data_IF_121344921854
#
_entry.id   IF_121344921854
#
_cell.length_a   1.000
_cell.length_b   1.000
_cell.length_c   1.000
_cell.angle_alpha   90.00
_cell.angle_beta   90.00
_cell.angle_gamma   90.00
#
_symmetry.space_group_name_H-M   'P 1'
#
loop_
_entity.id
_entity.type
_entity.pdbx_description
1 polymer ?
#
# COMPACT_ATOMS: atom_id res chain seq x y z
N UNK A 1 9.39 -14.47 12.74
CA UNK A 1 8.19 -14.42 11.84
C UNK A 1 8.32 -13.87 10.41
N UNK A 2 7.66 -14.68 9.78
CA UNK A 2 7.95 -14.02 8.14
C UNK A 2 7.28 -12.77 7.72
N UNK A 3 8.31 -11.92 7.26
CA UNK A 3 7.86 -10.42 7.02
C UNK A 3 6.56 -10.53 5.59
N UNK A 4 5.94 -10.23 5.67
CA UNK A 4 4.21 -9.77 4.92
C UNK A 4 5.22 -8.52 4.02
N UNK A 5 5.20 -9.05 2.74
CA UNK A 5 5.55 -7.98 1.03
C UNK A 5 3.95 -8.03 0.66
N UNK A 6 3.84 -6.51 0.46
CA UNK A 6 2.72 -6.45 -0.93
C UNK A 6 3.83 -5.81 -2.24
N UNK A 7 3.22 -6.88 -2.99
CA UNK A 7 4.17 -6.12 -4.00
C UNK A 7 3.65 -4.85 -5.11
N UNK A 8 4.10 -3.60 -5.25
CA UNK A 8 3.02 -2.93 -6.31
C UNK A 8 3.25 -2.92 -7.34
N UNK A 9 2.77 -2.77 -8.81
CA UNK A 9 2.88 -3.00 -9.93
C UNK A 9 1.78 -2.16 -10.44
N UNK A 10 2.42 -1.57 -11.20
CA UNK A 10 1.94 -0.55 -12.51
C UNK A 10 1.20 -1.05 -13.35
N UNK A 11 -0.60 -0.64 -13.79
CA UNK A 11 -1.37 -1.59 -14.38
C UNK A 11 -1.40 -0.86 -15.82
N UNK A 12 -0.10 -0.47 -16.52
CA UNK A 12 -0.04 0.20 -17.86
C UNK A 12 -0.06 -1.05 -18.72
N UNK A 13 -0.07 -2.07 -18.49
CA UNK A 13 0.18 -3.23 -18.90
C UNK A 13 -0.49 -4.71 -18.37
N UNK A 14 -1.30 -5.21 -18.84
CA UNK A 14 -2.17 -6.59 -18.07
C UNK A 14 -0.87 -7.64 -17.93
N UNK A 15 -0.13 -7.61 -19.15
CA UNK A 15 0.63 -8.86 -18.78
C UNK A 15 1.68 -8.40 -17.56
N UNK A 16 2.08 -7.51 -17.57
CA UNK A 16 2.63 -7.00 -16.05
C UNK A 16 2.33 -7.65 -15.17
N UNK A 17 0.95 -7.26 -14.86
CA UNK A 17 0.39 -7.65 -13.61
C UNK A 17 0.34 -9.23 -13.67
N UNK A 18 -0.20 -9.59 -14.58
CA UNK A 18 0.00 -11.36 -14.73
C UNK A 18 1.15 -11.84 -14.27
N UNK A 19 2.34 -11.44 -14.59
CA UNK A 19 3.79 -11.78 -14.14
C UNK A 19 4.34 -11.43 -13.24
N UNK A 20 3.73 -10.14 -12.41
CA UNK A 20 4.00 -10.22 -10.67
C UNK A 20 3.02 -11.03 -10.06
N UNK A 21 1.60 -11.19 -10.63
CA UNK A 21 0.81 -11.89 -9.89
C UNK A 21 2.12 -13.37 -9.86
N UNK A 22 2.18 -14.04 -10.47
CA UNK A 22 2.62 -15.11 -10.98
C UNK A 22 4.36 -15.16 -9.75
N UNK A 23 4.87 -14.16 -9.88
CA UNK A 23 6.21 -14.55 -9.15
C UNK A 23 6.02 -13.94 -7.92
N UNK A 24 5.01 -13.30 -7.58
CA UNK A 24 4.57 -13.22 -5.80
C UNK A 24 4.26 -14.37 -5.45
N UNK A 25 3.12 -15.34 -6.17
CA UNK A 25 3.18 -16.96 -5.69
C UNK A 25 4.26 -17.80 -5.34
N UNK A 26 5.18 -17.66 -6.91
CA UNK A 26 6.35 -18.18 -6.59
C UNK A 26 7.44 -18.27 -5.03
N UNK A 27 7.38 -16.79 -4.95
CA UNK A 27 8.22 -16.46 -3.99
C UNK A 27 7.79 -16.42 -2.36
N UNK A 28 6.28 -16.94 -2.65
CA UNK A 28 5.44 -16.96 -1.21
C UNK A 28 5.49 -15.22 -0.82
N UNK A 29 4.90 -14.25 -1.36
CA UNK A 29 4.85 -13.06 -1.58
C UNK A 29 3.07 -13.01 -0.81
N UNK A 30 2.98 -12.15 0.11
CA UNK A 30 1.82 -12.21 0.90
C UNK A 30 0.36 -11.44 -0.10
N UNK A 31 0.92 -10.26 -0.67
CA UNK A 31 0.14 -9.09 -1.16
C UNK A 31 0.14 -8.88 -2.76
N UNK A 32 -0.37 -8.58 -3.90
CA UNK A 32 0.39 -7.54 -5.15
C UNK A 32 -0.61 -6.74 -4.97
N UNK A 33 -0.55 -5.12 -5.10
CA UNK A 33 -1.23 -3.75 -5.33
C UNK A 33 -1.13 -3.49 -6.92
N UNK A 34 -2.32 -3.17 -7.28
CA UNK A 34 -2.42 -3.17 -8.64
C UNK A 34 -2.52 -1.70 -8.06
N UNK A 35 -1.79 -0.98 -8.66
CA UNK A 35 -1.69 0.58 -9.12
C UNK A 35 -2.37 0.71 -10.52
N UNK A 36 -4.04 1.29 -10.08
CA UNK A 36 -5.09 1.60 -11.01
C UNK A 36 -4.99 2.34 -11.64
N UNK A 37 -4.40 3.83 -10.87
CA UNK A 37 -4.27 4.59 -11.41
C UNK A 37 -3.13 4.87 -12.49
N UNK A 38 -2.49 3.95 -13.02
CA UNK A 38 -1.72 3.92 -14.37
C UNK A 38 -2.67 3.16 -15.52
N UNK A 39 -3.97 2.27 -15.18
CA UNK A 39 -4.21 1.48 -15.96
C UNK A 39 -4.80 2.45 -17.12
N UNK A 40 -5.03 2.49 -18.18
CA UNK A 40 -6.13 2.71 -19.27
C UNK A 40 -7.43 2.07 -19.29
N UNK A 41 -8.51 2.58 -19.38
CA UNK A 41 -10.31 2.37 -18.89
C UNK A 41 -10.16 0.59 -19.97
N UNK A 42 -9.60 0.67 -20.92
CA UNK A 42 -9.55 -0.38 -21.89
C UNK A 42 -9.00 -1.53 -21.69
N UNK A 43 -8.18 -1.24 -20.50
CA UNK A 43 -6.93 -2.28 -19.71
C UNK A 43 -8.74 -2.95 -17.96
N UNK A 44 -9.03 -2.44 -17.93
CA UNK A 44 -9.51 -2.33 -16.49
C UNK A 44 -10.33 -4.03 -16.67
N UNK A 45 -11.33 -4.28 -17.41
CA UNK A 45 -11.76 -5.51 -17.69
C UNK A 45 -10.78 -6.93 -17.70
N UNK A 46 -9.65 -6.31 -18.66
CA UNK A 46 -8.89 -7.58 -18.38
C UNK A 46 -7.88 -7.80 -17.23
N UNK A 47 -7.72 -6.36 -16.54
CA UNK A 47 -6.82 -6.48 -14.96
C UNK A 47 -8.08 -7.00 -14.22
N UNK A 48 -9.58 -6.80 -14.07
CA UNK A 48 -10.49 -7.77 -13.31
C UNK A 48 -10.09 -8.89 -13.21
N UNK A 49 -10.66 -9.37 -14.49
CA UNK A 49 -10.07 -10.98 -14.69
C UNK A 49 -8.89 -11.72 -14.21
N UNK A 50 -8.00 -10.92 -14.19
CA UNK A 50 -6.40 -11.45 -13.70
C UNK A 50 -6.75 -11.77 -12.18
N UNK A 51 -7.52 -10.69 -11.49
CA UNK A 51 -7.82 -10.80 -9.90
C UNK A 51 -8.59 -11.99 -9.39
N UNK A 52 -9.95 -11.92 -10.94
CA UNK A 52 -10.46 -13.72 -10.10
C UNK A 52 -10.03 -14.48 -9.99
N UNK A 53 -9.19 -14.50 -11.31
CA UNK A 53 -8.25 -16.01 -11.26
C UNK A 53 -6.71 -16.37 -10.63
N UNK A 54 -7.28 -14.84 -9.97
CA UNK A 54 -5.68 -15.02 -8.81
C UNK A 54 -6.27 -15.39 -7.13
N UNK A 55 -5.05 -16.71 -6.94
CA UNK A 55 -5.19 -16.89 -5.51
C UNK A 55 -3.99 -15.94 -4.75
N UNK A 56 -3.67 -15.33 -5.16
CA UNK A 56 -3.06 -14.17 -4.49
C UNK A 56 -3.85 -13.32 -3.91
N UNK A 57 -3.70 -12.75 -2.86
CA UNK A 57 -4.44 -11.23 -2.07
C UNK A 57 -4.14 -9.73 -2.93
N UNK A 58 -5.08 -9.56 -3.68
CA UNK A 58 -4.66 -8.37 -4.57
C UNK A 58 -5.10 -7.30 -3.27
N UNK A 59 -4.49 -5.76 -3.88
CA UNK A 59 -4.83 -5.17 -3.24
C UNK A 59 -5.26 -3.91 -4.49
N UNK A 60 -6.57 -3.04 -4.55
CA UNK A 60 -7.36 -1.92 -5.57
C UNK A 60 -6.31 -0.69 -5.00
N UNK A 61 -5.71 0.20 -5.56
CA UNK A 61 -4.96 1.21 -5.16
C UNK A 61 -5.44 2.22 -6.64
N UNK A 62 -6.33 3.33 -6.24
CA UNK A 62 -6.24 4.39 -7.42
C UNK A 62 -5.44 5.75 -6.44
N UNK A 63 -4.09 5.73 -6.83
CA UNK A 63 -3.81 7.30 -5.55
C UNK A 63 -3.82 8.22 -6.70
N UNK A 64 -4.24 9.33 -6.30
CA UNK A 64 -4.20 10.81 -6.82
C UNK A 64 -2.67 11.29 -6.83
N UNK A 65 -2.74 12.38 -7.75
CA UNK A 65 -2.21 13.12 -7.92
C UNK A 65 -1.23 13.89 -6.38
N UNK A 66 -2.18 14.07 -5.64
CA UNK A 66 -1.73 15.10 -4.69
C UNK A 66 -1.25 14.01 -3.37
N UNK A 67 -1.40 12.92 -3.58
CA UNK A 67 -0.55 11.64 -2.87
C UNK A 67 0.46 11.28 -3.38
N UNK A 68 1.22 11.75 -4.69
CA UNK A 68 2.15 11.19 -4.95
C UNK A 68 1.57 9.96 -6.26
N UNK A 69 0.11 9.92 -6.72
CA UNK A 69 -0.26 9.08 -8.08
C UNK A 69 -0.08 9.58 -9.04
N UNK A 70 -1.09 8.58 -10.37
CA UNK A 70 -0.92 9.06 -11.54
C UNK A 70 -2.58 9.40 -12.05
N UNK A 71 -3.46 8.86 -10.80
CA UNK A 71 -4.68 9.63 -11.28
C UNK A 71 -4.82 11.43 -11.04
N UNK A 72 -4.99 11.72 -12.18
CA UNK A 72 -5.48 13.43 -12.45
C UNK A 72 -7.10 13.58 -12.86
N UNK A 73 -8.01 12.79 -12.87
CA UNK A 73 -9.30 12.70 -12.44
C UNK A 73 -9.89 13.48 -11.29
N UNK A 74 -11.10 13.93 -11.49
CA UNK A 74 -12.19 14.23 -10.34
C UNK A 74 -12.09 13.30 -9.55
N UNK A 75 -12.49 13.10 -8.01
CA UNK A 75 -13.60 12.23 -7.47
C UNK A 75 -14.43 11.96 -7.92
N UNK A 76 -15.04 12.33 -8.61
CA UNK A 76 -16.55 11.41 -8.88
C UNK A 76 -16.29 10.64 -9.83
N UNK A 77 -15.46 10.65 -11.14
CA UNK A 77 -14.73 9.66 -11.80
C UNK A 77 -13.85 8.30 -10.98
N UNK A 78 -13.29 8.84 -9.55
CA UNK A 78 -12.51 8.24 -9.04
C UNK A 78 -13.50 7.32 -8.83
N UNK A 79 -14.59 7.88 -7.78
CA UNK A 79 -15.29 6.78 -7.26
C UNK A 79 -16.02 5.50 -8.14
N UNK A 80 -16.29 5.93 -9.25
CA UNK A 80 -16.80 5.47 -10.29
C UNK A 80 -15.68 4.03 -10.33
N UNK A 81 -14.60 4.52 -10.90
CA UNK A 81 -13.75 3.28 -11.09
C UNK A 81 -12.92 2.74 -9.78
N UNK A 82 -13.50 3.03 -8.48
CA UNK A 82 -13.86 2.62 -7.01
C UNK A 82 -14.54 1.50 -7.73
N UNK A 83 -16.36 1.67 -7.28
CA UNK A 83 -17.04 0.88 -8.07
C UNK A 83 -16.88 -0.40 -8.97
N UNK A 84 -15.83 0.09 -10.22
CA UNK A 84 -15.81 -0.77 -11.20
C UNK A 84 -14.73 -1.49 -10.75
N UNK A 85 -13.58 -1.22 -10.19
CA UNK A 85 -12.71 -2.23 -9.74
C UNK A 85 -13.21 -3.75 -8.82
N UNK A 86 -14.20 -2.65 -7.40
CA UNK A 86 -15.04 -3.82 -6.46
C UNK A 86 -15.84 -4.54 -7.06
N UNK A 87 -16.00 -4.93 -8.43
CA UNK A 87 -16.37 -5.92 -9.31
C UNK A 87 -15.51 -6.90 -9.04
N UNK A 88 -14.63 -6.93 -9.06
CA UNK A 88 -13.54 -8.17 -8.74
C UNK A 88 -13.02 -8.16 -7.28
N UNK A 89 -12.60 -9.83 -6.94
CA UNK A 89 -12.54 -10.02 -5.76
C UNK A 89 -11.27 -9.31 -5.20
N UNK A 90 -11.12 -8.45 -4.88
CA UNK A 90 -9.86 -7.63 -4.31
C UNK A 90 -9.78 -8.02 -2.98
N UNK A 91 -8.86 -8.20 -1.90
CA UNK A 91 -8.70 -8.30 -0.47
C UNK A 91 -8.38 -7.53 0.07
N UNK A 92 -8.28 -6.32 -0.37
CA UNK A 92 -8.13 -4.80 0.33
C UNK A 92 -8.27 -4.02 -0.55
N UNK A 93 -8.60 -2.86 -0.52
CA UNK A 93 -8.71 -1.50 -1.40
C UNK A 93 -8.09 -0.37 -0.24
N UNK A 94 -7.28 0.43 -0.99
CA UNK A 94 -7.02 1.44 -0.48
C UNK A 94 -7.31 2.83 -0.88
N UNK A 95 -7.54 3.80 0.37
CA UNK A 95 -8.12 5.27 -0.19
C UNK A 95 -7.39 5.97 1.13
N UNK A 96 -7.34 7.19 0.23
CA UNK A 96 -6.97 8.11 1.11
C UNK A 96 -7.61 8.89 2.33
N UNK A 97 -6.80 9.10 3.61
CA UNK A 97 -7.73 9.65 4.56
C UNK A 97 -8.26 11.17 4.24
N UNK A 98 -7.57 11.67 3.47
CA UNK A 98 -7.94 13.30 3.05
C UNK A 98 -8.96 13.12 2.09
N UNK A 99 -9.31 11.57 1.29
CA UNK A 99 -10.15 11.81 0.47
C UNK A 99 -11.47 12.08 0.66
N UNK A 100 -12.03 12.91 -0.04
CA UNK A 100 -13.77 13.17 -0.30
C UNK A 100 -14.51 12.07 -0.47
N UNK A 101 -13.98 11.00 -0.96
CA UNK A 101 -14.63 9.99 -1.15
C UNK A 101 -14.95 9.00 -0.63
N UNK A 102 -14.15 8.77 0.81
CA UNK A 102 -13.84 7.67 1.53
C UNK A 102 -14.55 7.08 2.43
N UNK A 103 -15.44 7.69 2.54
CA UNK A 103 -17.07 7.50 3.61
C UNK A 103 -17.83 6.57 2.18
N UNK A 104 -17.41 6.49 0.83
CA UNK A 104 -18.58 5.89 -0.14
C UNK A 104 -17.72 4.55 -0.96
N UNK A 105 -16.35 5.08 -0.40
CA UNK A 105 -15.24 3.65 -0.81
C UNK A 105 -15.22 2.92 0.35
N UNK A 106 -15.36 3.09 1.75
CA UNK A 106 -15.46 2.46 3.02
C UNK A 106 -17.27 1.75 2.46
N UNK A 107 -18.33 2.29 2.11
CA UNK A 107 -19.40 1.80 2.77
C UNK A 107 -19.59 0.57 1.10
N UNK A 108 -18.68 0.79 0.09
CA UNK A 108 -18.68 -0.07 -0.83
C UNK A 108 -17.79 -1.52 -0.86
N UNK A 109 -16.88 -1.34 -0.46
CA UNK A 109 -15.84 -2.26 0.28
C UNK A 109 -16.24 -3.07 1.37
N UNK A 110 -17.24 -2.28 2.58
CA UNK A 110 -18.22 -2.99 3.33
C UNK A 110 -19.16 -3.78 2.75
N UNK A 111 -19.87 -3.71 1.62
CA UNK A 111 -20.85 -4.29 1.02
C UNK A 111 -20.05 -5.73 -0.06
N UNK A 112 -19.11 -4.99 -0.35
CA UNK A 112 -18.25 -6.55 -1.50
C UNK A 112 -17.49 -6.86 -0.38
N UNK A 113 -17.51 -7.10 0.77
CA UNK A 113 -16.76 -7.80 1.38
C UNK A 113 -15.24 -7.92 1.53
N UNK A 114 -14.84 -6.68 1.05
CA UNK A 114 -13.17 -6.21 1.04
C UNK A 114 -12.89 -5.42 2.16
N UNK A 115 -11.69 -5.55 2.26
CA UNK A 115 -11.09 -5.12 3.44
C UNK A 115 -10.19 -3.84 3.13
N UNK A 116 -10.62 -2.62 3.82
CA UNK A 116 -10.36 -1.26 4.08
C UNK A 116 -8.62 -0.92 4.44
N UNK A 117 -8.54 -0.75 3.74
CA UNK A 117 -6.84 0.79 3.94
C UNK A 117 -6.98 1.92 3.91
N UNK A 118 -6.74 2.20 4.90
CA UNK A 118 -6.96 3.51 5.10
C UNK A 118 -5.60 4.54 5.11
N UNK A 119 -5.20 5.41 4.05
CA UNK A 119 -4.04 5.52 3.89
C UNK A 119 -3.28 6.99 3.44
N UNK A 120 -2.17 7.31 4.44
CA UNK A 120 -2.13 8.68 4.70
C UNK A 120 -0.27 8.78 3.88
N UNK A 121 -0.21 9.48 2.87
CA UNK A 121 1.28 10.06 2.57
C UNK A 121 1.59 11.47 2.59
N UNK A 122 2.95 11.67 3.59
CA UNK A 122 3.40 13.01 3.60
C UNK A 122 4.74 13.05 3.05
N UNK A 123 4.70 13.85 1.88
CA UNK A 123 5.60 14.26 1.06
C UNK A 123 6.51 15.40 1.80
N UNK A 124 6.07 15.95 2.31
CA UNK A 124 6.91 17.03 3.55
C UNK A 124 8.16 16.81 3.77
N UNK A 125 7.77 16.14 4.89
CA UNK A 125 8.54 15.07 5.81
C UNK A 125 8.04 13.80 7.15
N UNK A 126 8.66 13.64 7.99
CA UNK A 126 8.01 12.96 9.38
C UNK A 126 7.94 13.64 10.35
N UNK A 127 6.78 13.98 10.57
CA UNK A 127 6.46 14.87 11.67
C UNK A 127 6.86 13.90 13.11
N UNK A 128 7.01 14.64 14.41
CA UNK A 128 7.50 14.08 15.78
C UNK A 128 6.39 12.51 15.62
N UNK A 129 6.61 11.83 16.49
CA UNK A 129 5.73 11.16 16.94
C UNK A 129 4.62 11.48 17.99
N UNK A 130 4.69 12.69 18.44
CA UNK A 130 3.00 13.23 18.69
C UNK A 130 2.19 13.47 18.03
N UNK A 131 2.73 13.74 17.03
CA UNK A 131 1.74 14.22 15.81
C UNK A 131 1.46 13.08 14.63
N UNK A 132 2.05 12.13 14.42
CA UNK A 132 2.24 10.95 14.18
C UNK A 132 0.80 9.82 15.06
N UNK A 133 0.75 10.08 16.11
CA UNK A 133 0.03 9.32 17.08
C UNK A 133 -1.62 10.37 17.05
N UNK A 134 -1.76 11.85 16.53
CA UNK A 134 -2.82 12.76 16.36
C UNK A 134 -3.01 12.41 15.28
N UNK A 135 -2.70 12.00 13.83
CA UNK A 135 -2.95 11.24 12.51
C UNK A 135 -3.66 10.21 12.89
N UNK A 136 -2.79 9.53 13.37
CA UNK A 136 -3.26 7.44 13.35
C UNK A 136 -4.35 7.54 14.27
N UNK A 137 -4.93 8.35 15.18
CA UNK A 137 -5.60 8.39 15.67
C UNK A 137 -7.49 8.92 15.24
N UNK A 138 -6.79 9.92 13.92
CA UNK A 138 -7.79 11.01 13.43
C UNK A 138 -7.89 9.35 12.43
N UNK A 139 -6.92 8.94 11.87
CA UNK A 139 -7.26 7.38 10.80
C UNK A 139 -8.56 6.86 11.68
N UNK A 140 -7.66 6.15 12.86
CA UNK A 140 -9.24 5.13 13.68
C UNK A 140 -10.15 5.38 13.51
N UNK A 141 -10.71 6.75 13.88
CA UNK A 141 -12.02 6.90 14.06
C UNK A 141 -12.83 6.61 12.10
N UNK A 142 -11.95 6.00 11.54
CA UNK A 142 -12.58 5.57 9.66
C UNK A 142 -12.65 4.13 9.93
N UNK A 143 -12.38 3.29 11.08
CA UNK A 143 -12.63 2.23 11.78
C UNK A 143 -11.83 1.54 10.10
N UNK A 144 -11.18 1.33 9.66
CA UNK A 144 -10.51 0.61 8.81
C UNK A 144 -9.68 -0.81 9.29
N UNK A 145 -9.75 -1.47 8.56
CA UNK A 145 -9.08 -2.89 8.71
C UNK A 145 -7.53 -2.54 8.81
N UNK A 146 -6.87 -1.86 8.06
CA UNK A 146 -5.43 -1.07 7.84
C UNK A 146 -5.53 0.30 7.70
N UNK A 147 -4.23 0.32 8.57
CA UNK A 147 -3.87 1.94 8.80
C UNK A 147 -1.93 1.69 8.03
N UNK A 148 -2.07 3.05 7.12
CA UNK A 148 -0.82 3.23 6.47
C UNK A 148 -0.54 4.27 6.36
N UNK A 149 0.80 4.77 7.09
CA UNK A 149 1.25 5.85 7.27
C UNK A 149 2.79 5.72 6.65
N UNK A 150 2.93 6.73 5.24
CA UNK A 150 4.09 6.29 4.76
C UNK A 150 4.76 7.87 4.56
N UNK A 151 5.97 8.11 5.24
CA UNK A 151 6.46 10.02 5.24
C UNK A 151 7.40 10.18 4.51
N UNK A 152 7.90 10.45 4.19
CA UNK A 152 9.39 11.47 3.06
C UNK A 152 10.52 11.32 4.63
N UNK A 153 11.18 10.82 4.55
CA UNK A 153 12.70 10.33 5.64
C UNK A 153 13.46 11.64 5.58
N UNK A 154 13.89 12.33 5.98
CA UNK A 154 15.02 13.55 5.69
C UNK A 154 16.55 13.53 6.98
N UNK A 155 16.41 12.59 7.27
CA UNK A 155 17.08 12.30 8.94
C UNK A 155 17.03 11.32 9.39
N UNK A 156 18.24 11.00 10.30
CA UNK A 156 17.72 9.66 11.28
C UNK A 156 16.56 9.94 12.42
N UNK A 157 16.54 10.98 12.82
CA UNK A 157 15.54 11.08 13.57
C UNK A 157 14.16 10.85 12.83
N UNK A 158 13.55 11.22 11.52
CA UNK A 158 12.40 10.76 10.41
C UNK A 158 12.73 8.95 10.95
N UNK A 159 13.56 8.78 10.89
CA UNK A 159 13.50 7.35 11.01
C UNK A 159 13.21 6.66 12.08
N UNK A 160 13.55 6.63 13.10
CA UNK A 160 13.35 6.93 14.50
C UNK A 160 11.57 6.98 15.06
N UNK A 161 11.57 8.39 14.34
CA UNK A 161 10.13 8.72 14.90
C UNK A 161 8.86 7.51 14.72
N UNK A 162 9.34 7.44 12.97
CA UNK A 162 8.30 6.45 12.17
C UNK A 162 8.29 4.69 13.12
N UNK A 163 9.47 4.31 13.04
CA UNK A 163 10.08 2.74 14.02
C UNK A 163 9.58 3.36 15.30
N UNK A 164 9.35 4.04 16.17
CA UNK A 164 9.31 4.43 17.49
C UNK A 164 7.54 4.49 17.19
N UNK A 165 7.04 5.27 16.59
CA UNK A 165 5.67 5.50 16.62
C UNK A 165 4.61 4.49 16.31
N UNK A 166 5.39 3.01 15.15
CA UNK A 166 4.85 1.50 15.02
C UNK A 166 5.03 0.95 15.90
N UNK A 167 5.60 0.79 16.67
CA UNK A 167 6.10 0.13 17.98
C UNK A 167 5.14 0.14 19.47
N UNK A 168 4.46 1.93 19.54
CA UNK A 168 3.74 2.18 20.24
C UNK A 168 2.28 1.83 20.39
N UNK A 169 2.23 1.61 18.65
CA UNK A 169 0.68 1.25 18.15
C UNK A 169 0.31 -0.40 18.92
N UNK A 170 -1.55 -0.25 19.14
CA UNK A 170 -1.20 -1.84 19.73
C UNK A 170 -3.02 -2.01 19.27
N UNK A 171 -3.84 -2.91 18.94
CA UNK A 171 -4.73 -2.79 18.85
C UNK A 171 -5.45 -2.52 17.45
N UNK A 172 -4.39 -2.62 16.71
CA UNK A 172 -4.29 -2.09 15.45
C UNK A 172 -3.39 -2.82 14.32
N UNK A 173 -3.89 -2.95 12.90
CA UNK A 173 -2.88 -3.29 11.67
C UNK A 173 -2.74 -1.96 11.61
N UNK A 174 -1.09 -1.97 11.17
CA UNK A 174 -0.59 -0.70 10.67
C UNK A 174 0.41 -0.96 9.60
N UNK A 175 0.61 -0.35 8.24
CA UNK A 175 1.58 -0.23 7.38
C UNK A 175 2.14 1.05 7.93
N UNK A 176 3.47 1.13 8.57
CA UNK A 176 4.44 2.38 8.43
C UNK A 176 5.91 2.16 8.03
N UNK A 177 6.30 2.86 7.84
CA UNK A 177 7.65 3.21 6.67
C UNK A 177 7.52 4.85 5.92
N UNK A 178 9.19 5.05 5.72
CA UNK A 178 9.84 5.59 5.30
C UNK A 178 9.94 5.88 3.93
N UNK A 179 9.50 7.03 3.20
CA UNK A 179 9.97 7.60 1.41
C UNK A 179 11.31 7.70 1.45
N UNK A 180 11.73 7.84 0.26
CA UNK A 180 13.13 8.42 0.32
C UNK A 180 14.18 7.21 0.73
N UNK A 181 15.50 7.60 -0.14
CA UNK A 181 16.54 6.18 0.11
C UNK A 181 16.79 6.11 1.68
N UNK A 182 16.78 7.18 2.14
CA UNK A 182 16.95 7.61 3.55
C UNK A 182 16.12 6.77 4.63
N UNK A 183 14.79 6.51 3.66
CA UNK A 183 13.72 5.70 4.35
C UNK A 183 13.72 3.92 4.46
N UNK A 184 14.85 3.89 3.67
CA UNK A 184 15.18 2.39 3.20
C UNK A 184 14.90 1.31 4.27
N UNK A 185 15.94 1.65 5.18
CA UNK A 185 16.06 1.00 6.52
C UNK A 185 14.15 0.62 7.77
N UNK A 186 13.58 1.93 7.34
CA UNK A 186 12.16 1.71 8.06
C UNK A 186 11.53 0.72 7.27
N UNK A 187 11.80 0.54 5.55
CA UNK A 187 10.69 -0.14 4.99
C UNK A 187 11.28 -1.63 5.11
N UNK A 188 12.39 -2.05 5.39
CA UNK A 188 12.65 -3.61 6.38
C UNK A 188 12.53 -3.57 8.04
N UNK A 189 12.92 -3.00 8.33
CA UNK A 189 12.69 -2.89 9.65
C UNK A 189 10.55 -2.89 10.44
N UNK A 190 10.55 -2.34 9.54
CA UNK A 190 8.51 -1.99 9.88
C UNK A 190 8.01 -3.83 10.58
N UNK A 191 8.10 -4.36 9.23
CA UNK A 191 7.03 -5.78 9.41
C UNK A 191 7.97 -6.21 10.66
N UNK A 192 9.22 -6.20 10.89
CA UNK A 192 9.97 -6.74 11.99
C UNK A 192 9.43 -6.33 13.61
N UNK A 193 9.09 -4.62 13.38
CA UNK A 193 8.48 -4.28 14.40
C UNK A 193 7.44 -4.24 14.58
N UNK A 194 6.41 -4.83 14.25
CA UNK A 194 4.80 -4.88 14.36
C UNK A 194 3.99 -4.20 13.13
N UNK A 195 4.58 -3.87 12.19
CA UNK A 195 3.99 -3.49 11.19
C UNK A 195 3.49 -4.62 10.42
N UNK A 196 2.19 -4.84 9.94
CA UNK A 196 0.88 -5.31 8.87
C UNK A 196 2.05 -5.94 7.87
N UNK A 197 2.27 -5.63 6.95
CA UNK A 197 3.29 -5.71 5.79
C UNK A 197 4.29 -4.40 5.53
N UNK A 198 4.63 -4.82 4.88
CA UNK A 198 5.89 -3.81 3.69
C UNK A 198 5.76 -3.69 2.07
N UNK A 199 6.16 -2.90 1.52
CA UNK A 199 5.91 -2.42 0.37
C UNK A 199 7.35 -2.62 -0.79
N UNK A 200 7.40 -3.47 -1.66
CA UNK A 200 8.38 -3.91 -2.85
C UNK A 200 7.86 -3.65 -4.17
N UNK A 201 8.49 -2.96 -4.89
CA UNK A 201 8.42 -2.66 -6.12
C UNK A 201 8.49 -4.20 -7.09
N UNK A 202 7.38 -4.54 -7.84
CA UNK A 202 7.97 -5.06 -9.32
C UNK A 202 8.89 -4.96 -10.26
N UNK A 203 8.97 -3.79 -10.60
CA UNK A 203 9.68 -3.56 -11.64
C UNK A 203 10.39 -2.27 -10.94
N UNK A 204 11.01 -1.28 -12.02
CA UNK A 204 11.09 0.04 -11.48
C UNK A 204 10.55 0.86 -9.86
N UNK A 205 11.39 1.37 -9.00
CA UNK A 205 10.65 2.15 -8.00
C UNK A 205 9.67 3.00 -7.93
N UNK A 206 8.15 2.77 -7.73
CA UNK A 206 6.84 3.72 -7.89
C UNK A 206 7.14 4.82 -6.47
N UNK A 207 7.40 4.55 -5.39
CA UNK A 207 7.84 5.79 -4.57
C UNK A 207 9.42 5.34 -4.50
N UNK A 208 10.13 6.84 -3.92
CA UNK A 208 11.03 7.00 -3.77
C UNK A 208 11.88 5.93 -2.84
N UNK A 209 12.94 5.28 -3.06
CA UNK A 209 13.26 4.28 -2.04
C UNK A 209 12.68 2.95 -2.15
N UNK A 210 11.73 2.73 -2.65
CA UNK A 210 10.89 1.26 -2.75
C UNK A 210 11.97 0.44 -3.43
N UNK A 211 12.64 -1.01 -2.62
CA UNK A 211 13.45 -1.76 -2.66
C UNK A 211 12.52 -2.97 -3.97
N UNK A 212 13.56 -2.88 -4.93
CA UNK A 212 13.04 -4.38 -5.69
C UNK A 212 12.54 -5.51 -5.26
N UNK A 213 11.67 -6.17 -5.17
CA UNK A 213 10.75 -7.64 -4.56
C UNK A 213 12.18 -8.48 -4.13
N UNK A 214 12.89 -8.83 -5.27
CA UNK A 214 14.44 -9.68 -5.26
C UNK A 214 15.54 -8.98 -4.18
N UNK A 215 15.57 -8.11 -4.23
CA UNK A 215 16.52 -7.62 -2.95
C UNK A 215 15.84 -7.56 -1.48
N UNK A 216 14.52 -7.01 -1.56
CA UNK A 216 14.16 -6.94 0.22
C UNK A 216 14.21 -8.65 0.55
N UNK A 217 13.55 -9.38 -0.31
CA UNK A 217 13.90 -11.05 0.07
C UNK A 217 15.01 -11.62 0.54
N UNK A 218 16.31 -11.18 -0.60
CA UNK A 218 17.71 -11.12 -0.35
C UNK A 218 18.00 -10.83 0.98
N UNK A 219 17.32 -9.58 1.50
CA UNK A 219 17.77 -8.93 2.42
C UNK A 219 17.54 -9.84 3.71
N UNK A 220 16.04 -10.25 3.64
CA UNK A 220 15.13 -11.43 4.65
C UNK A 220 15.69 -11.99 4.98
N UNK A 221 16.59 -12.93 3.90
CA UNK A 221 17.03 -14.68 4.10
C UNK A 221 18.21 -14.18 4.50
N UNK A 222 19.16 -12.93 4.69
CA UNK A 222 20.06 -12.29 5.19
C UNK A 222 20.04 -12.07 6.54
N UNK A 223 19.12 -11.89 7.32
CA UNK A 223 18.35 -11.77 8.23
C UNK A 223 17.72 -12.98 9.32
N UNK A 224 17.94 -14.10 8.51
CA UNK A 224 16.93 -15.48 8.97
C UNK A 224 15.79 -15.27 9.36
N UNK A 225 14.91 -14.06 8.54
CA UNK A 225 13.66 -14.16 8.77
C UNK A 225 12.84 -14.49 7.51
N UNK A 226 13.32 -15.07 6.12
CA UNK A 226 12.41 -15.50 4.75
C UNK A 226 12.45 -16.69 4.68
#
# INVERSE_FOLDING_TARGET
>A
MKPRICVSVKTDNVRRVSKAIGLSKRLGVSFVELRLDYADEKQYDALLRIVEDSAAGCVATIRPAWEGGAYRGGEKNRLKLFEKALEAPFKYVDIEQKSRILENVSKLASEKGVGLIVSHHDWAGTPSVKTLNKVFSAMRRRRAEVYKIVTMVRNPVDEANLLFFLRNVHGARVVCFGMGEKGFATRILSPLLGGFMTYASYDDSLAPGQANLRRMITIYRRMGVW
#
